data_IF_701159505614
#
_entry.id   IF_701159505614
#
_cell.length_a   1.000
_cell.length_b   1.000
_cell.length_c   1.000
_cell.angle_alpha   90.00
_cell.angle_beta   90.00
_cell.angle_gamma   90.00
#
_symmetry.space_group_name_H-M   'P 1'
#
loop_
_entity.id
_entity.type
_entity.pdbx_description
1 polymer ?
#
# COMPACT_ATOMS: atom_id res chain seq x y z
N UNK A 1 -7.26 -18.88 11.60
CA UNK A 1 -7.72 -18.40 13.08
C UNK A 1 -9.04 -19.71 13.07
N UNK A 2 -10.21 -19.67 11.77
CA UNK A 2 -11.61 -20.76 11.69
C UNK A 2 -10.54 -21.44 11.86
N UNK A 3 -9.98 -22.41 10.91
CA UNK A 3 -9.79 -23.45 10.72
C UNK A 3 -8.71 -24.19 11.52
N UNK A 4 -7.95 -23.48 12.21
CA UNK A 4 -7.25 -24.27 13.36
C UNK A 4 -7.28 -24.09 14.77
N UNK A 5 -8.95 -23.38 14.72
CA UNK A 5 -9.32 -22.94 15.94
C UNK A 5 -8.63 -21.92 16.72
N UNK A 6 -7.99 -20.93 15.96
CA UNK A 6 -7.25 -20.53 17.06
C UNK A 6 -7.42 -19.25 17.69
N UNK A 7 -7.72 -19.12 19.16
CA UNK A 7 -8.36 -18.45 19.92
C UNK A 7 -7.56 -18.53 21.17
N UNK A 8 -7.84 -17.29 21.76
CA UNK A 8 -7.69 -17.26 23.21
C UNK A 8 -7.78 -18.25 24.54
N UNK A 9 -9.44 -18.76 24.42
CA UNK A 9 -10.07 -19.87 25.06
C UNK A 9 -9.53 -21.36 24.72
N UNK A 10 -9.13 -21.46 23.41
CA UNK A 10 -8.59 -22.81 22.92
C UNK A 10 -7.30 -22.78 22.98
N UNK A 11 -6.04 -21.89 23.63
CA UNK A 11 -4.68 -21.94 23.93
C UNK A 11 -4.56 -23.06 24.57
N UNK A 12 -3.69 -23.98 24.59
CA UNK A 12 -3.37 -24.85 25.90
C UNK A 12 -1.79 -24.29 26.34
N UNK A 13 -1.86 -24.65 27.29
CA UNK A 13 -0.35 -23.75 28.03
C UNK A 13 0.64 -24.64 28.20
N UNK A 14 1.38 -24.10 28.25
CA UNK A 14 3.18 -25.43 28.08
C UNK A 14 2.71 -26.43 29.57
N UNK A 15 2.66 -27.51 29.59
CA UNK A 15 3.09 -28.40 30.38
C UNK A 15 1.39 -29.04 30.82
N UNK A 16 0.35 -28.50 30.10
CA UNK A 16 -0.86 -29.34 30.41
C UNK A 16 -0.85 -30.53 29.02
N UNK A 17 -1.22 -31.41 30.22
CA UNK A 17 -1.29 -32.80 29.34
C UNK A 17 -3.08 -32.82 28.48
N UNK A 18 -2.63 -32.64 27.20
CA UNK A 18 -4.11 -33.05 26.14
C UNK A 18 -3.18 -33.90 24.85
N UNK A 19 -3.84 -34.91 24.87
CA UNK A 19 -3.83 -35.79 23.83
C UNK A 19 -2.95 -35.60 22.72
N UNK A 20 -2.57 -35.48 21.10
CA UNK A 20 -2.27 -34.80 20.35
C UNK A 20 -3.31 -34.31 19.29
N UNK A 21 -3.92 -35.55 19.19
CA UNK A 21 -5.14 -35.77 18.17
C UNK A 21 -6.31 -34.70 18.76
N UNK A 22 -5.94 -34.08 19.84
CA UNK A 22 -7.32 -33.19 20.31
C UNK A 22 -6.62 -31.41 19.86
N UNK A 23 -5.40 -31.19 19.36
CA UNK A 23 -5.27 -30.14 19.47
C UNK A 23 -4.55 -30.17 17.96
N UNK A 24 -4.45 -28.83 17.62
CA UNK A 24 -3.66 -28.35 16.69
C UNK A 24 -2.64 -27.80 16.74
N UNK A 25 -1.51 -28.08 16.43
CA UNK A 25 -0.04 -27.34 16.60
C UNK A 25 0.22 -26.16 15.37
N UNK A 26 0.90 -25.37 16.31
CA UNK A 26 1.08 -24.11 15.44
C UNK A 26 2.43 -24.46 14.39
N UNK A 27 2.94 -24.58 13.51
CA UNK A 27 3.94 -24.56 12.23
C UNK A 27 5.48 -23.54 13.05
N UNK A 28 5.94 -24.06 13.08
CA UNK A 28 7.56 -23.04 13.29
C UNK A 28 7.46 -22.41 15.18
N UNK A 29 6.63 -22.06 15.69
CA UNK A 29 6.47 -21.98 17.16
C UNK A 29 5.43 -22.42 17.94
N UNK A 30 5.11 -24.07 17.81
CA UNK A 30 4.54 -25.17 18.62
C UNK A 30 3.59 -24.98 19.49
N UNK A 31 2.94 -23.73 19.12
CA UNK A 31 2.06 -23.39 20.19
C UNK A 31 0.64 -24.74 19.95
N UNK A 32 -0.14 -24.96 20.59
CA UNK A 32 -1.20 -26.00 20.81
C UNK A 32 -2.33 -24.85 21.12
N UNK A 33 -3.36 -25.78 20.46
CA UNK A 33 -4.85 -25.45 20.14
C UNK A 33 -5.60 -26.54 20.08
N UNK A 34 -6.65 -26.43 21.21
CA UNK A 34 -7.85 -27.53 20.95
C UNK A 34 -8.90 -27.21 19.61
N UNK A 35 -8.98 -28.41 19.57
CA UNK A 35 -9.78 -28.47 18.07
C UNK A 35 -11.47 -28.56 18.61
N UNK A 36 -11.32 -28.65 19.52
CA UNK A 36 -13.59 -28.68 19.90
C UNK A 36 -13.35 -27.96 21.68
N UNK A 37 -14.09 -27.60 22.13
CA UNK A 37 -14.91 -26.49 21.49
C UNK A 37 -14.68 -25.68 20.65
N UNK A 38 -15.18 -25.05 19.65
CA UNK A 38 -15.04 -23.46 18.47
C UNK A 38 -14.68 -22.81 19.42
N UNK A 39 -13.84 -22.15 19.44
CA UNK A 39 -13.34 -20.72 20.55
C UNK A 39 -14.17 -19.54 20.07
N UNK A 40 -14.10 -18.67 20.98
CA UNK A 40 -14.44 -17.46 20.88
C UNK A 40 -14.35 -16.48 19.40
N UNK A 41 -12.89 -17.02 18.31
CA UNK A 41 -12.36 -16.11 17.22
C UNK A 41 -12.81 -16.74 16.38
N UNK A 42 -13.07 -18.35 16.42
CA UNK A 42 -13.78 -19.08 15.02
C UNK A 42 -15.04 -18.76 15.18
N UNK A 43 -16.27 -18.38 16.28
CA UNK A 43 -17.43 -18.14 16.01
C UNK A 43 -17.99 -16.99 15.99
N UNK A 44 -16.93 -16.26 16.10
CA UNK A 44 -17.24 -14.44 15.45
C UNK A 44 -16.73 -14.30 14.13
N UNK A 45 -16.22 -15.01 13.50
CA UNK A 45 -15.00 -15.08 12.35
C UNK A 45 -16.14 -15.58 10.77
N UNK A 46 -16.57 -16.39 11.72
CA UNK A 46 -17.63 -17.15 10.54
C UNK A 46 -19.18 -16.71 10.43
N UNK A 47 -19.66 -16.12 11.68
CA UNK A 47 -20.80 -14.92 11.92
C UNK A 47 -20.44 -13.87 10.71
N UNK A 48 -19.49 -13.38 11.02
CA UNK A 48 -18.99 -12.30 9.78
C UNK A 48 -18.81 -12.44 8.72
N UNK A 49 -18.10 -13.37 8.65
CA UNK A 49 -18.35 -14.44 7.16
C UNK A 49 -19.23 -14.37 6.39
N UNK A 50 -20.15 -15.40 7.28
CA UNK A 50 -21.57 -16.10 7.15
C UNK A 50 -22.72 -14.22 6.67
N UNK A 51 -22.71 -13.06 7.16
CA UNK A 51 -23.10 -12.24 7.30
C UNK A 51 -22.48 -11.37 6.03
N UNK A 52 -21.38 -11.40 5.90
CA UNK A 52 -20.79 -10.64 4.96
C UNK A 52 -21.23 -11.14 3.38
N UNK A 53 -21.36 -12.74 2.99
CA UNK A 53 -21.84 -13.50 1.96
C UNK A 53 -22.96 -13.60 1.79
N UNK A 54 -24.33 -13.44 2.41
CA UNK A 54 -25.87 -12.93 2.31
C UNK A 54 -25.77 -11.32 1.92
N UNK A 55 -25.23 -10.66 2.32
CA UNK A 55 -24.73 -9.49 2.12
C UNK A 55 -24.44 -9.36 0.11
N UNK A 56 -23.41 -10.12 0.01
CA UNK A 56 -22.66 -10.44 -1.73
C UNK A 56 -23.97 -10.85 -2.59
N UNK A 57 -24.75 -11.92 -2.16
CA UNK A 57 -25.80 -12.49 -2.54
C UNK A 57 -26.56 -11.36 -2.97
N UNK A 58 -27.28 -10.35 -2.18
CA UNK A 58 -28.16 -9.60 -2.00
C UNK A 58 -27.53 -8.72 -3.49
N UNK A 59 -26.20 -8.31 -3.58
CA UNK A 59 -25.34 -6.89 -4.41
C UNK A 59 -25.36 -7.49 -5.96
N UNK A 60 -25.91 -8.92 -5.93
CA UNK A 60 -25.27 -9.37 -7.50
C UNK A 60 -26.64 -9.40 -8.21
N UNK A 61 -27.71 -8.77 -7.58
CA UNK A 61 -29.02 -8.90 -7.91
C UNK A 61 -29.67 -7.30 -8.06
N UNK A 62 -28.87 -6.38 -7.72
CA UNK A 62 -28.85 -5.25 -7.55
C UNK A 62 -28.51 -4.23 -8.53
N UNK A 63 -29.03 -3.15 -9.58
CA UNK A 63 -28.34 -2.37 -10.43
C UNK A 63 -27.34 -1.67 -9.87
N UNK A 64 -26.10 -1.73 -10.51
CA UNK A 64 -24.61 -0.94 -9.52
C UNK A 64 -25.04 0.34 -9.80
N UNK A 65 -24.98 0.98 -8.82
CA UNK A 65 -24.92 2.12 -8.29
C UNK A 65 -26.44 2.43 -8.25
N UNK A 66 -27.47 1.73 -7.57
CA UNK A 66 -28.60 2.30 -7.33
C UNK A 66 -28.20 2.59 -5.42
N UNK A 67 -29.36 3.34 -5.00
CA UNK A 67 -29.44 3.58 -3.77
C UNK A 67 -28.86 2.28 -2.98
N UNK A 68 -29.76 1.18 -3.12
CA UNK A 68 -29.83 0.41 -2.27
C UNK A 68 -28.43 -0.45 -2.67
N UNK A 69 -27.77 -0.69 -4.05
CA UNK A 69 -26.49 -1.44 -4.03
C UNK A 69 -25.49 0.07 -3.36
N UNK A 70 -25.53 1.05 -3.45
CA UNK A 70 -24.19 1.73 -2.73
C UNK A 70 -24.52 1.31 -0.86
N UNK A 71 -25.55 1.37 -0.28
CA UNK A 71 -25.95 0.98 1.03
C UNK A 71 -25.22 -0.97 1.26
N UNK A 72 -25.78 -1.53 0.38
CA UNK A 72 -25.58 -2.88 0.66
C UNK A 72 -23.76 -3.33 0.59
N UNK A 73 -23.18 -2.33 -0.51
CA UNK A 73 -21.85 -2.48 -0.97
C UNK A 73 -20.96 -1.41 0.91
N UNK A 74 -21.25 -0.68 1.13
CA UNK A 74 -20.84 -0.05 2.08
C UNK A 74 -20.77 -1.24 3.35
N UNK A 75 -22.20 -1.68 3.64
CA UNK A 75 -22.16 -2.36 4.43
C UNK A 75 -20.78 -3.92 4.59
N UNK A 76 -20.90 -4.68 3.42
CA UNK A 76 -20.47 -5.75 3.29
C UNK A 76 -18.98 -5.70 3.42
N UNK A 77 -18.20 -4.09 3.04
CA UNK A 77 -16.99 -3.09 3.28
C UNK A 77 -16.75 -3.28 4.49
N UNK A 78 -17.87 -2.84 5.32
CA UNK A 78 -17.57 -2.52 6.66
C UNK A 78 -17.21 -4.11 7.50
N UNK A 79 -18.35 -4.84 7.27
CA UNK A 79 -17.84 -6.17 7.40
C UNK A 79 -16.44 -6.80 7.47
N UNK A 80 -15.67 -6.83 6.15
CA UNK A 80 -15.12 -7.07 5.51
C UNK A 80 -13.75 -6.67 6.69
N UNK A 81 -13.55 -5.04 6.42
CA UNK A 81 -12.52 -4.26 7.31
C UNK A 81 -12.71 -4.74 8.95
N UNK A 82 -13.84 -5.10 9.69
CA UNK A 82 -13.94 -5.95 10.97
C UNK A 82 -13.37 -7.06 11.09
N UNK A 83 -13.50 -8.33 9.95
CA UNK A 83 -13.50 -9.45 9.81
C UNK A 83 -11.68 -9.18 9.98
N UNK A 84 -11.23 -8.28 8.98
CA UNK A 84 -9.49 -8.39 8.59
C UNK A 84 -8.69 -7.34 10.14
N UNK A 85 -9.54 -7.10 10.86
CA UNK A 85 -9.02 -6.07 12.05
C UNK A 85 -8.72 -7.10 12.95
N UNK A 86 -9.54 -8.58 12.83
CA UNK A 86 -9.41 -9.51 14.00
C UNK A 86 -8.24 -9.90 14.50
N UNK A 87 -7.63 -10.03 13.37
CA UNK A 87 -5.48 -10.95 13.77
C UNK A 87 -5.02 -9.70 14.07
N UNK A 88 -5.22 -8.64 13.77
CA UNK A 88 -4.86 -7.28 14.60
C UNK A 88 -5.40 -6.91 15.58
N UNK A 89 -6.26 -7.22 15.84
CA UNK A 89 -6.96 -6.54 17.15
C UNK A 89 -6.00 -8.02 18.63
N UNK A 90 -5.95 -9.37 17.76
CA UNK A 90 -5.29 -10.81 18.82
C UNK A 90 -3.80 -10.22 19.00
N UNK A 91 -3.12 -9.83 18.29
CA UNK A 91 -2.02 -8.94 18.19
C UNK A 91 -1.73 -7.76 18.88
N UNK A 92 -3.00 -7.53 19.77
CA UNK A 92 -2.49 -5.38 19.79
C UNK A 92 -3.07 -5.55 21.69
N UNK A 93 -1.86 -5.47 21.97
CA UNK A 93 -1.39 -5.59 23.60
C UNK A 93 -2.56 -4.78 24.47
N UNK A 94 -3.34 -3.47 23.87
CA UNK A 94 -4.64 -3.22 25.00
C UNK A 94 -5.85 -3.89 24.96
N UNK A 95 -5.90 -5.05 23.64
CA UNK A 95 -6.78 -6.41 23.56
C UNK A 95 -7.08 -6.92 24.57
N UNK A 96 -8.80 -6.74 24.88
CA UNK A 96 -9.12 -8.00 26.10
C UNK A 96 -8.58 -9.24 26.29
N UNK A 97 -8.74 -9.80 24.75
CA UNK A 97 -8.57 -10.90 24.06
C UNK A 97 -7.71 -11.25 23.79
N UNK A 98 -6.27 -10.45 24.09
CA UNK A 98 -4.67 -10.33 23.64
C UNK A 98 -4.18 -11.79 24.60
N UNK A 99 -4.06 -12.68 23.43
CA UNK A 99 -2.66 -13.62 24.08
C UNK A 99 -1.75 -13.73 22.73
N UNK A 100 -0.20 -13.64 23.32
CA UNK A 100 0.52 -13.51 22.36
C UNK A 100 0.87 -14.48 21.46
N UNK A 101 0.49 -15.97 21.90
CA UNK A 101 0.87 -17.36 21.52
C UNK A 101 -0.56 -17.41 19.96
N UNK A 102 -1.83 -16.30 20.54
CA UNK A 102 -2.41 -17.07 19.48
C UNK A 102 -2.22 -15.94 18.16
N UNK A 103 -1.18 -14.76 18.38
CA UNK A 103 -0.91 -13.76 17.04
C UNK A 103 0.36 -14.33 16.47
N UNK A 104 0.95 -15.01 17.26
CA UNK A 104 2.35 -16.04 16.37
C UNK A 104 1.81 -17.01 15.76
N UNK A 105 0.77 -17.62 16.48
CA UNK A 105 0.31 -19.04 15.57
C UNK A 105 -0.17 -18.69 14.51
N UNK A 106 -1.31 -17.08 14.51
CA UNK A 106 -1.85 -17.23 13.11
C UNK A 106 -0.56 -16.37 11.77
N UNK A 107 0.31 -16.19 12.82
CA UNK A 107 1.46 -15.63 11.99
C UNK A 107 2.13 -16.66 10.98
N UNK A 108 1.78 -17.91 11.66
CA UNK A 108 3.01 -18.83 11.54
C UNK A 108 2.05 -19.89 10.51
N UNK A 109 1.47 -20.22 10.50
CA UNK A 109 0.09 -20.78 10.09
C UNK A 109 0.19 -20.05 8.35
N UNK A 110 -0.35 -18.42 8.54
CA UNK A 110 0.09 -17.77 7.65
C UNK A 110 1.25 -17.87 6.66
N UNK A 111 2.32 -17.51 7.31
CA UNK A 111 3.71 -18.27 6.25
C UNK A 111 3.85 -19.47 5.85
N UNK A 112 3.39 -20.84 7.00
CA UNK A 112 3.01 -21.98 6.23
C UNK A 112 2.58 -22.47 5.13
N UNK A 113 0.62 -21.70 5.00
CA UNK A 113 -0.05 -21.61 4.09
C UNK A 113 0.80 -21.06 2.33
N UNK A 114 1.77 -20.10 2.94
CA UNK A 114 1.84 -19.19 1.49
C UNK A 114 3.29 -20.00 0.83
N UNK A 115 4.19 -20.45 1.93
CA UNK A 115 5.42 -21.39 1.36
C UNK A 115 4.59 -22.15 0.88
N UNK A 116 4.01 -23.44 1.59
CA UNK A 116 2.94 -24.46 0.96
C UNK A 116 2.36 -24.11 -0.49
N UNK A 117 2.23 -23.15 -0.70
CA UNK A 117 1.30 -22.33 -2.04
C UNK A 117 2.15 -22.19 -2.72
N UNK A 118 3.40 -21.90 -2.74
CA UNK A 118 4.83 -21.23 -3.31
C UNK A 118 5.44 -22.53 -3.98
N UNK A 119 5.46 -23.61 -3.32
CA UNK A 119 6.16 -25.03 -3.24
C UNK A 119 4.95 -25.78 -3.93
N UNK A 120 4.17 -25.79 -4.07
CA UNK A 120 2.87 -26.71 -5.13
C UNK A 120 3.00 -25.57 -6.13
N UNK A 121 3.33 -24.47 -6.39
CA UNK A 121 2.89 -23.80 -7.47
C UNK A 121 4.69 -24.28 -8.30
N UNK A 122 5.55 -24.03 -7.66
CA UNK A 122 6.77 -24.87 -8.66
C UNK A 122 6.55 -26.34 -9.08
N UNK A 123 5.82 -27.36 -7.95
CA UNK A 123 5.65 -28.43 -8.48
C UNK A 123 4.70 -28.35 -9.68
N UNK A 124 4.10 -27.70 -10.02
CA UNK A 124 2.80 -27.57 -11.08
C UNK A 124 3.92 -27.16 -12.08
N UNK A 125 4.92 -26.45 -12.07
CA UNK A 125 5.42 -25.97 -13.22
C UNK A 125 5.20 -24.34 -13.64
N UNK A 126 4.66 -24.05 -12.71
CA UNK A 126 4.32 -22.50 -12.42
C UNK A 126 4.98 -21.78 -12.29
N UNK A 127 5.89 -20.58 -12.72
CA UNK A 127 7.17 -19.50 -12.46
C UNK A 127 6.41 -18.38 -11.28
N UNK A 128 6.98 -18.91 -10.03
CA UNK A 128 6.44 -17.87 -9.04
C UNK A 128 7.13 -16.70 -9.65
N UNK A 129 6.69 -15.29 -9.49
CA UNK A 129 7.44 -14.58 -9.39
C UNK A 129 7.51 -13.29 -8.51
N UNK A 130 6.56 -13.25 -7.47
CA UNK A 130 6.66 -12.61 -6.27
C UNK A 130 5.88 -13.34 -5.34
N UNK A 131 5.67 -13.12 -4.07
CA UNK A 131 4.51 -13.79 -2.39
C UNK A 131 5.11 -12.45 -1.71
N UNK A 132 3.54 -11.89 -1.55
CA UNK A 132 3.32 -11.42 -0.20
C UNK A 132 3.02 -11.86 0.91
N UNK A 133 2.30 -11.10 2.41
CA UNK A 133 1.87 -11.92 3.44
C UNK A 133 0.51 -12.43 3.16
N UNK A 134 0.06 -12.06 1.75
CA UNK A 134 -1.53 -12.81 1.56
C UNK A 134 -1.66 -13.09 0.08
N UNK A 135 -0.58 -13.00 -0.74
CA UNK A 135 -0.92 -13.04 -2.11
C UNK A 135 0.13 -13.64 -2.91
N UNK A 136 0.29 -14.53 -4.02
CA UNK A 136 1.13 -14.93 -4.87
C UNK A 136 1.03 -14.77 -5.88
N UNK A 137 1.81 -14.14 -6.46
CA UNK A 137 1.85 -14.10 -8.05
C UNK A 137 3.21 -15.09 -8.79
N UNK A 138 2.16 -15.79 -9.98
CA UNK A 138 2.38 -16.32 -11.18
C UNK A 138 2.62 -16.46 -12.34
N UNK A 139 3.39 -16.47 -13.23
CA UNK A 139 3.00 -16.70 -14.51
C UNK A 139 1.90 -17.14 -14.45
N UNK A 140 0.79 -16.70 -15.61
CA UNK A 140 -0.98 -16.89 -15.86
C UNK A 140 -0.35 -17.90 -16.60
N UNK A 141 -1.24 -19.19 -16.55
CA UNK A 141 -1.44 -20.28 -16.89
C UNK A 141 -2.46 -21.23 -16.82
N UNK A 142 -4.00 -20.53 -17.80
CA UNK A 142 -5.35 -20.86 -16.62
C UNK A 142 -5.40 -22.41 -16.44
N UNK A 143 -4.62 -23.61 -16.81
CA UNK A 143 -5.26 -24.79 -16.85
C UNK A 143 -3.65 -25.50 -15.47
N UNK A 144 -3.12 -24.20 -15.22
CA UNK A 144 -1.90 -24.87 -14.18
C UNK A 144 -2.56 -24.17 -12.78
N UNK A 145 -2.78 -23.00 -13.24
CA UNK A 145 -3.36 -22.03 -11.96
C UNK A 145 -4.51 -22.76 -11.57
N UNK A 146 -5.62 -23.50 -12.52
CA UNK A 146 -6.88 -23.93 -11.77
C UNK A 146 -6.79 -25.45 -10.67
N UNK A 147 -5.80 -26.11 -11.76
CA UNK A 147 -4.96 -27.16 -10.50
C UNK A 147 -4.54 -26.78 -9.67
N UNK A 148 -3.70 -25.75 -9.23
CA UNK A 148 -3.12 -25.11 -8.18
C UNK A 148 -4.57 -24.83 -6.97
N UNK A 149 -5.33 -24.29 -7.59
CA UNK A 149 -6.34 -24.06 -6.64
C UNK A 149 -7.19 -25.15 -5.98
N UNK A 150 -7.37 -26.49 -6.91
CA UNK A 150 -8.09 -27.34 -6.43
C UNK A 150 -6.86 -27.87 -5.46
N UNK A 151 -5.76 -28.15 -5.85
CA UNK A 151 -4.90 -28.94 -4.43
C UNK A 151 -4.40 -27.99 -3.37
N UNK A 152 -4.83 -26.50 -3.66
CA UNK A 152 -4.67 -25.50 -2.52
C UNK A 152 -5.70 -26.03 -1.63
N UNK A 153 -6.97 -26.35 -2.35
CA UNK A 153 -8.76 -26.46 -1.67
C UNK A 153 -8.55 -27.98 -1.08
N UNK A 154 -7.90 -28.54 -1.55
CA UNK A 154 -7.93 -30.28 -1.23
C UNK A 154 -7.13 -30.24 0.05
N UNK A 155 -5.74 -30.23 -0.61
CA UNK A 155 -4.47 -29.84 0.72
C UNK A 155 -4.77 -29.29 1.86
N UNK A 156 -4.71 -27.58 1.60
CA UNK A 156 -4.35 -26.76 2.56
C UNK A 156 -5.93 -26.28 3.45
N UNK A 157 -7.17 -26.79 2.50
CA UNK A 157 -8.76 -26.08 2.95
C UNK A 157 -8.88 -24.68 2.89
N UNK A 158 -8.58 -24.81 2.33
CA UNK A 158 -8.14 -22.94 1.78
C UNK A 158 -8.80 -22.56 0.04
N UNK A 159 -9.90 -21.57 0.68
CA UNK A 159 -10.39 -21.20 -0.86
C UNK A 159 -9.61 -19.99 -0.97
N UNK A 160 -8.69 -20.24 -2.45
CA UNK A 160 -7.84 -18.96 -3.42
C UNK A 160 -8.55 -18.81 -4.57
N UNK A 161 -8.92 -17.06 -4.90
CA UNK A 161 -9.38 -17.74 -5.77
C UNK A 161 -8.36 -16.26 -6.56
N UNK A 162 -8.49 -16.03 -8.08
CA UNK A 162 -7.42 -15.18 -8.78
C UNK A 162 -7.72 -13.74 -8.77
N UNK A 163 -7.12 -13.24 -8.20
CA UNK A 163 -7.70 -11.41 -7.79
C UNK A 163 -7.50 -10.74 -9.56
N UNK A 164 -6.63 -10.83 -9.77
CA UNK A 164 -6.13 -10.02 -11.20
C UNK A 164 -5.11 -10.81 -11.62
N UNK A 165 -5.70 -10.73 -13.50
CA UNK A 165 -4.57 -10.78 -14.41
C UNK A 165 -4.12 -10.02 -14.89
N UNK A 166 -2.92 -9.87 -15.02
CA UNK A 166 -1.98 -8.81 -15.48
C UNK A 166 -0.89 -9.32 -16.97
N UNK A 167 -1.38 -7.84 -18.06
CA UNK A 167 -0.74 -8.24 -19.02
C UNK A 167 0.81 -8.21 -18.76
N UNK A 168 1.16 -7.20 -17.54
CA UNK A 168 3.31 -6.57 -17.56
C UNK A 168 2.72 -6.05 -16.29
N UNK A 169 3.62 -6.96 -15.56
CA UNK A 169 4.08 -5.92 -13.97
C UNK A 169 5.54 -6.00 -13.82
N UNK A 170 5.45 -4.53 -13.30
CA UNK A 170 6.45 -4.16 -12.57
C UNK A 170 6.96 -4.45 -11.28
N UNK A 171 7.84 -4.91 -10.47
CA UNK A 171 8.00 -4.55 -8.99
C UNK A 171 9.07 -3.88 -8.80
N UNK A 172 9.30 -3.04 -7.70
CA UNK A 172 10.34 -2.73 -7.60
C UNK A 172 11.05 -3.43 -6.29
N UNK A 173 12.26 -3.09 -5.92
CA UNK A 173 13.16 -3.70 -4.97
C UNK A 173 12.31 -3.72 -3.82
N UNK A 174 11.35 -3.02 -3.23
CA UNK A 174 10.50 -2.81 -1.58
C UNK A 174 9.23 -3.89 -2.02
N UNK A 175 9.38 -4.56 -1.13
CA UNK A 175 8.08 -5.29 -0.84
C UNK A 175 6.94 -4.02 -0.99
N UNK A 176 6.07 -4.90 -1.12
CA UNK A 176 4.54 -4.07 -1.51
C UNK A 176 4.29 -3.25 -2.39
N UNK A 177 5.57 -2.67 -3.15
CA UNK A 177 5.55 -2.20 -4.65
C UNK A 177 5.59 -2.60 -5.77
N UNK A 178 4.29 -2.32 -6.18
CA UNK A 178 4.52 -2.79 -7.90
C UNK A 178 3.40 -2.28 -8.37
N UNK A 179 3.64 -2.25 -9.94
CA UNK A 179 2.27 -1.71 -10.45
C UNK A 179 2.03 -2.61 -12.33
N UNK A 180 1.18 -3.08 -12.24
CA UNK A 180 -0.10 -4.23 -12.98
C UNK A 180 -0.20 -3.40 -13.92
N UNK A 181 -0.25 -3.51 -15.65
CA UNK A 181 -0.76 -3.52 -16.73
C UNK A 181 -2.11 -4.25 -16.45
N UNK A 182 -3.18 -3.77 -16.62
CA UNK A 182 -4.56 -4.71 -16.71
C UNK A 182 -4.75 -5.09 -18.33
N UNK A 183 -5.68 -5.84 -18.69
CA UNK A 183 -5.94 -6.74 -20.27
C UNK A 183 -7.05 -5.64 -20.48
N UNK A 184 -7.23 -4.55 -19.65
CA UNK A 184 -8.00 -3.64 -20.16
C UNK A 184 -7.07 -2.13 -20.74
N UNK A 185 -6.11 -2.02 -20.39
CA UNK A 185 -5.11 -1.16 -20.70
C UNK A 185 -5.06 -0.15 -19.05
N UNK A 186 -5.95 -0.36 -18.04
CA UNK A 186 -5.41 0.23 -16.80
C UNK A 186 -4.12 0.14 -16.38
N UNK A 187 -3.62 0.75 -15.13
CA UNK A 187 -2.68 0.35 -14.36
C UNK A 187 -3.11 0.32 -13.12
N UNK A 188 -2.85 -0.51 -12.07
CA UNK A 188 -2.94 -0.73 -11.41
C UNK A 188 -1.61 -0.69 -9.96
N UNK A 189 -1.89 0.57 -9.42
CA UNK A 189 -0.85 0.68 -8.48
C UNK A 189 -0.93 0.54 -7.14
N UNK A 190 0.05 -0.49 -6.26
CA UNK A 190 0.48 -0.64 -4.91
C UNK A 190 1.45 -0.04 -4.47
N UNK A 191 1.55 0.65 -3.41
CA UNK A 191 2.26 1.06 -2.48
C UNK A 191 3.55 2.03 -2.66
N UNK A 192 2.84 2.81 -4.56
CA UNK A 192 3.71 3.79 -4.93
C UNK A 192 3.33 5.58 -4.42
N UNK A 193 3.96 6.15 -4.61
CA UNK A 193 3.95 7.33 -4.16
C UNK A 193 2.38 8.02 -4.59
N UNK A 194 2.00 7.77 -6.06
CA UNK A 194 0.86 8.26 -6.58
C UNK A 194 -0.12 7.91 -5.66
N UNK A 195 -0.49 7.17 -4.85
CA UNK A 195 -1.76 6.21 -3.84
C UNK A 195 -1.58 7.05 -2.29
N UNK A 196 -0.37 8.17 -2.10
CA UNK A 196 -0.15 8.54 -0.99
C UNK A 196 -0.78 10.06 -1.17
N UNK A 197 -1.17 10.57 0.30
CA UNK A 197 -1.70 11.86 0.47
C UNK A 197 -0.98 12.64 0.72
N UNK A 198 0.64 12.41 0.92
CA UNK A 198 1.42 13.65 1.28
C UNK A 198 2.81 13.92 -0.01
N UNK A 199 2.16 13.23 -0.92
CA UNK A 199 3.07 13.61 -2.34
C UNK A 199 2.54 14.46 -2.95
N UNK A 200 3.18 15.59 -3.85
CA UNK A 200 2.94 16.55 -4.71
C UNK A 200 2.28 16.29 -5.86
N UNK A 201 1.22 16.77 -6.35
CA UNK A 201 0.16 15.88 -7.56
C UNK A 201 1.61 16.19 -8.97
N UNK A 202 2.39 17.12 -9.12
CA UNK A 202 3.48 16.84 -9.65
C UNK A 202 4.45 15.82 -9.96
N UNK A 203 4.21 14.85 -8.53
CA UNK A 203 5.81 13.70 -8.37
C UNK A 203 4.38 12.74 -9.20
N UNK A 204 3.22 12.77 -8.74
CA UNK A 204 2.35 11.87 -9.06
C UNK A 204 2.31 11.09 -10.58
N UNK A 205 1.78 12.86 -10.97
CA UNK A 205 1.86 12.63 -12.67
C UNK A 205 2.82 12.07 -13.46
N UNK A 206 4.15 12.74 -12.72
CA UNK A 206 5.70 12.35 -13.42
C UNK A 206 5.36 10.93 -13.04
N UNK A 207 5.31 10.18 -12.06
CA UNK A 207 5.46 9.10 -11.70
C UNK A 207 4.84 7.52 -12.34
N UNK A 208 3.26 8.29 -12.34
CA UNK A 208 2.13 7.64 -13.33
C UNK A 208 2.65 7.50 -14.60
N UNK A 209 2.91 8.81 -15.28
CA UNK A 209 3.31 8.57 -17.21
C UNK A 209 5.20 7.82 -17.14
N UNK A 210 5.64 8.21 -16.19
CA UNK A 210 6.82 6.89 -16.56
C UNK A 210 6.28 5.69 -16.51
N UNK A 211 6.00 5.15 -15.24
CA UNK A 211 4.84 3.95 -15.50
C UNK A 211 4.21 3.36 -16.93
N UNK A 212 3.57 4.53 -16.96
CA UNK A 212 3.01 4.08 -18.51
C UNK A 212 3.31 4.02 -19.65
N UNK A 213 4.52 4.89 -19.55
CA UNK A 213 6.14 4.65 -20.57
C UNK A 213 6.17 3.05 -20.71
N UNK A 214 6.47 2.25 -19.34
CA UNK A 214 7.06 1.39 -19.30
C UNK A 214 6.06 0.07 -19.47
N UNK A 215 4.94 0.11 -18.99
CA UNK A 215 4.42 -1.00 -19.15
C UNK A 215 3.50 -0.76 -20.04
N UNK A 216 3.76 0.53 -20.96
CA UNK A 216 2.86 0.31 -22.25
C UNK A 216 3.70 0.31 -23.64
N UNK A 217 4.47 0.86 -23.42
CA UNK A 217 5.65 1.15 -24.56
C UNK A 217 6.69 0.48 -24.83
N UNK A 218 6.92 -0.31 -23.04
CA UNK A 218 8.36 -1.09 -23.27
C UNK A 218 9.72 -0.33 -23.71
N UNK A 219 9.68 1.50 -23.48
CA UNK A 219 10.79 2.74 -23.74
C UNK A 219 11.02 3.31 -22.08
N UNK A 220 12.09 2.48 -21.52
CA UNK A 220 13.10 3.21 -20.60
C UNK A 220 13.35 4.07 -20.64
N UNK A 221 14.13 4.79 -22.28
CA UNK A 221 14.85 5.92 -22.88
C UNK A 221 13.38 7.06 -22.43
N UNK A 222 12.31 6.48 -23.59
CA UNK A 222 11.31 7.53 -23.47
C UNK A 222 10.91 8.14 -22.22
N UNK A 223 11.13 6.91 -21.05
CA UNK A 223 10.09 7.20 -19.76
C UNK A 223 11.40 8.73 -19.48
N UNK A 224 12.83 8.23 -19.03
CA UNK A 224 14.28 8.88 -19.21
C UNK A 224 13.74 10.70 -19.52
N UNK A 225 13.62 10.66 -20.78
CA UNK A 225 13.48 11.99 -21.88
C UNK A 225 12.52 12.44 -21.09
N UNK A 226 11.60 11.95 -20.82
CA UNK A 226 9.88 13.00 -20.46
C UNK A 226 10.36 13.41 -19.27
N UNK A 227 11.46 12.50 -18.37
CA UNK A 227 11.50 13.53 -17.09
C UNK A 227 12.42 14.61 -16.98
N UNK A 228 13.12 13.99 -17.92
CA UNK A 228 14.17 15.42 -17.86
C UNK A 228 13.57 16.71 -18.93
N UNK A 229 12.62 16.63 -19.74
CA UNK A 229 11.98 17.51 -19.67
C UNK A 229 11.24 17.89 -19.53
N UNK A 230 10.30 17.26 -18.03
CA UNK A 230 9.61 17.72 -17.19
C UNK A 230 9.95 18.45 -16.32
N UNK A 231 11.62 18.16 -15.54
CA UNK A 231 12.41 18.67 -14.80
C UNK A 231 13.00 20.17 -15.37
N UNK A 232 13.10 20.25 -16.91
CA UNK A 232 13.90 21.56 -17.57
C UNK A 232 12.35 22.23 -17.43
N UNK A 233 10.55 21.98 -17.63
CA UNK A 233 9.80 22.87 -17.46
C UNK A 233 9.27 23.26 -15.83
N UNK A 234 9.44 22.52 -15.08
CA UNK A 234 10.00 22.83 -13.94
C UNK A 234 10.62 24.25 -13.12
N UNK A 235 11.84 23.74 -13.78
CA UNK A 235 13.00 25.23 -13.70
C UNK A 235 12.59 26.03 -14.69
N UNK A 236 11.71 26.17 -15.64
CA UNK A 236 11.32 27.40 -15.82
C UNK A 236 9.96 27.82 -15.83
N UNK A 237 9.19 27.47 -14.17
CA UNK A 237 8.31 27.62 -13.45
C UNK A 237 6.93 27.32 -14.35
N UNK A 238 6.95 26.49 -15.36
CA UNK A 238 5.67 26.14 -16.24
C UNK A 238 4.25 25.24 -15.47
N UNK A 239 5.48 24.77 -14.66
CA UNK A 239 4.53 23.76 -13.91
C UNK A 239 3.43 25.03 -12.64
N UNK A 240 1.87 24.30 -12.98
CA UNK A 240 1.21 25.56 -11.42
C UNK A 240 1.55 25.31 -10.14
N UNK A 241 1.60 26.12 -9.78
CA UNK A 241 1.70 26.31 -8.10
C UNK A 241 1.04 25.02 -7.32
N UNK A 242 -0.33 24.95 -7.75
CA UNK A 242 -1.39 23.95 -7.25
C UNK A 242 -0.81 22.47 -7.28
N UNK A 243 -0.25 22.36 -8.19
CA UNK A 243 0.60 20.83 -8.50
C UNK A 243 1.61 20.60 -7.58
N UNK A 244 2.33 21.58 -7.14
CA UNK A 244 3.65 21.44 -6.05
C UNK A 244 2.91 21.82 -4.66
N UNK A 245 1.62 21.86 -4.36
CA UNK A 245 1.29 21.82 -2.74
C UNK A 245 1.30 20.56 -2.78
N UNK A 246 1.82 20.39 -0.88
CA UNK A 246 1.91 19.27 0.14
C UNK A 246 0.63 19.38 0.87
N UNK A 247 0.15 18.63 0.80
CA UNK A 247 -0.96 18.46 1.85
C UNK A 247 -0.92 17.34 2.54
N UNK A 248 -0.90 17.83 4.30
CA UNK A 248 -1.03 16.96 5.38
C UNK A 248 -2.65 17.56 6.45
N UNK A 249 -2.78 16.57 6.40
CA UNK A 249 -3.95 16.24 8.28
C UNK A 249 -3.39 16.91 9.25
N UNK A 250 -3.96 17.58 10.07
CA UNK A 250 -3.34 17.94 11.50
C UNK A 250 -4.44 17.23 12.62
N UNK A 251 -3.37 16.70 12.86
CA UNK A 251 -4.23 14.75 13.86
C UNK A 251 -4.61 15.23 15.34
N UNK A 252 -4.06 16.55 15.44
CA UNK A 252 -3.81 16.65 17.47
C UNK A 252 -4.13 18.22 17.42
N UNK A 253 -4.44 19.05 18.56
CA UNK A 253 -4.29 20.44 18.56
C UNK A 253 -2.60 20.81 18.00
N UNK A 254 -2.78 22.22 17.10
CA UNK A 254 -0.75 22.98 17.22
C UNK A 254 -0.35 22.68 18.10
N UNK A 255 -0.85 23.22 19.48
CA UNK A 255 0.25 23.06 20.48
C UNK A 255 0.41 21.77 21.67
N UNK A 256 -0.23 20.82 20.78
CA UNK A 256 0.35 19.46 21.28
C UNK A 256 1.56 18.94 20.16
N UNK A 257 2.41 19.92 19.51
CA UNK A 257 3.18 19.30 18.32
C UNK A 257 4.60 19.67 19.30
N UNK A 258 5.20 18.75 20.07
CA UNK A 258 6.52 19.23 20.65
C UNK A 258 7.66 19.23 18.90
N UNK A 259 7.56 18.64 17.99
CA UNK A 259 7.98 18.55 16.74
C UNK A 259 8.01 19.67 15.68
N UNK A 260 8.55 20.50 15.18
CA UNK A 260 8.56 21.72 14.44
C UNK A 260 8.33 20.44 13.02
N UNK A 261 7.07 20.85 12.55
CA UNK A 261 7.34 20.03 11.24
C UNK A 261 6.41 21.05 10.07
N UNK A 262 6.97 20.56 9.08
CA UNK A 262 6.14 21.74 7.50
C UNK A 262 5.40 22.09 7.72
N UNK A 263 4.22 20.97 7.67
CA UNK A 263 2.38 21.21 8.11
C UNK A 263 2.07 22.21 9.24
N UNK A 264 2.51 22.19 10.41
CA UNK A 264 2.75 22.40 11.63
C UNK A 264 2.58 24.02 11.67
N UNK A 265 4.58 24.39 10.86
CA UNK A 265 4.87 26.07 10.86
C UNK A 265 3.86 26.74 9.82
N UNK A 266 3.33 25.73 8.51
CA UNK A 266 2.25 26.35 7.64
C UNK A 266 0.99 26.89 8.82
N UNK A 267 0.55 25.88 9.57
CA UNK A 267 -0.74 25.82 10.25
C UNK A 267 -0.49 27.02 10.97
N UNK A 268 0.92 27.12 12.29
CA UNK A 268 0.61 28.80 12.69
C UNK A 268 0.63 29.97 12.07
N UNK A 269 1.18 30.05 10.57
CA UNK A 269 1.45 31.18 10.44
C UNK A 269 -0.23 31.35 9.73
N UNK A 270 -1.01 30.40 9.62
CA UNK A 270 -2.34 30.27 9.10
C UNK A 270 -3.16 30.99 10.23
N UNK A 271 -3.24 30.44 11.69
CA UNK A 271 -3.50 30.84 12.82
C UNK A 271 -2.87 32.33 13.33
N UNK A 272 -2.06 32.68 12.73
CA UNK A 272 -1.79 33.94 12.83
C UNK A 272 -1.84 35.08 12.47
N UNK A 273 -2.30 34.30 10.73
CA UNK A 273 -3.62 35.53 9.33
C UNK A 273 -5.14 35.28 10.61
N UNK A 274 -5.22 34.78 11.69
CA UNK A 274 -6.59 34.65 11.59
C UNK A 274 -7.79 33.46 11.41
N UNK A 275 -7.12 32.27 10.63
CA UNK A 275 -7.53 31.38 10.84
C UNK A 275 -7.71 30.10 11.77
N UNK A 276 -9.24 29.45 11.85
CA UNK A 276 -9.28 28.75 12.60
C UNK A 276 -8.61 26.87 12.07
N UNK A 277 -7.79 26.35 12.75
CA UNK A 277 -7.32 25.22 12.41
C UNK A 277 -8.02 23.86 13.28
N UNK A 278 -8.23 23.32 13.65
CA UNK A 278 -8.75 21.56 13.85
C UNK A 278 -7.95 20.79 13.67
N UNK A 279 -8.09 19.52 14.86
CA UNK A 279 -7.64 18.48 14.01
C UNK A 279 -8.85 17.85 13.32
N UNK A 280 -8.01 17.29 12.19
CA UNK A 280 -8.84 16.47 11.31
C UNK A 280 -8.53 17.59 10.08
N UNK A 281 -8.12 18.73 9.88
CA UNK A 281 -8.18 19.52 8.59
C UNK A 281 -7.17 19.29 7.94
N UNK A 282 -7.59 19.61 6.52
CA UNK A 282 -5.57 19.23 6.04
C UNK A 282 -5.14 21.11 5.58
N UNK A 283 -3.77 20.66 5.77
CA UNK A 283 -3.28 22.00 5.42
C UNK A 283 -2.35 21.79 4.43
N UNK A 284 -2.30 22.57 3.30
CA UNK A 284 -1.46 22.97 2.01
C UNK A 284 -0.79 23.84 2.43
N UNK A 285 0.71 23.19 1.61
CA UNK A 285 1.94 23.84 1.81
C UNK A 285 2.95 24.20 0.77
N UNK A 286 3.51 25.03 0.65
CA UNK A 286 5.02 24.63 -0.34
C UNK A 286 6.55 25.33 0.31
N UNK A 287 6.82 24.32 -0.44
CA UNK A 287 8.11 24.62 0.01
C UNK A 287 9.34 26.07 -0.65
N UNK A 288 9.27 27.25 0.00
CA UNK A 288 10.44 28.40 -0.92
C UNK A 288 11.70 28.28 -0.57
N UNK A 289 12.25 28.96 -1.49
CA UNK A 289 13.86 29.31 -1.21
C UNK A 289 14.62 29.78 -0.22
N UNK A 290 15.50 29.33 0.18
CA UNK A 290 15.76 29.88 1.38
C UNK A 290 16.76 28.98 2.31
N UNK A 291 17.57 29.60 3.28
CA UNK A 291 18.07 28.51 3.77
C UNK A 291 17.83 28.11 5.45
N UNK A 292 18.64 27.20 5.93
CA UNK A 292 17.58 26.85 6.99
C UNK A 292 16.87 25.13 6.95
N UNK A 293 16.40 24.99 8.12
CA UNK A 293 15.86 23.38 7.84
C UNK A 293 14.43 23.87 6.84
N UNK A 294 13.91 22.54 6.86
CA UNK A 294 12.43 22.33 5.91
C UNK A 294 11.07 22.97 6.32
N UNK A 295 11.25 23.07 7.42
CA UNK A 295 10.42 23.60 7.96
C UNK A 295 10.09 24.94 8.55
N UNK A 296 11.04 25.33 8.35
CA UNK A 296 11.36 27.29 8.49
C UNK A 296 10.46 27.84 7.17
N UNK A 297 11.16 26.75 6.09
CA UNK A 297 10.62 27.35 4.61
C UNK A 297 9.15 26.86 4.00
N UNK A 298 8.35 26.66 4.74
CA UNK A 298 7.44 25.93 4.79
C UNK A 298 6.03 27.15 5.03
N UNK A 299 5.10 27.31 3.61
CA UNK A 299 4.18 28.70 3.76
C UNK A 299 3.10 27.80 3.04
N UNK A 300 1.99 28.69 3.53
CA UNK A 300 0.64 28.46 3.15
C UNK A 300 0.57 28.87 1.56
N UNK A 301 0.09 27.62 0.98
CA UNK A 301 0.34 27.67 -0.72
C UNK A 301 -0.61 28.59 -0.89
N UNK A 302 -1.54 29.58 -0.21
CA UNK A 302 -2.06 30.53 -0.53
C UNK A 302 -1.59 31.95 -0.57
N UNK A 303 -0.48 32.06 0.41
CA UNK A 303 0.68 32.95 0.67
C UNK A 303 1.81 33.20 -0.01
N UNK A 304 2.08 32.14 -0.87
CA UNK A 304 3.36 31.72 -1.95
C UNK A 304 3.07 31.83 -2.90
N UNK A 305 3.76 32.38 -4.06
CA UNK A 305 3.98 32.59 -5.28
C UNK A 305 4.65 31.61 -5.71
N UNK A 306 4.78 31.64 -7.20
CA UNK A 306 5.84 30.20 -8.16
C UNK A 306 6.78 30.64 -8.13
N UNK A 307 6.91 32.01 -8.06
CA UNK A 307 8.58 33.02 -7.89
C UNK A 307 9.31 32.27 -6.67
N UNK A 308 8.73 32.51 -5.23
CA UNK A 308 8.88 31.92 -4.03
C UNK A 308 9.78 30.20 -4.16
N UNK A 309 8.80 29.66 -5.25
CA UNK A 309 9.61 28.26 -4.64
C UNK A 309 10.38 27.67 -4.41
N UNK A 310 10.88 26.89 -4.10
CA UNK A 310 12.39 26.04 -4.35
C UNK A 310 12.18 25.09 -5.12
N UNK A 311 12.21 25.34 -6.30
CA UNK A 311 12.35 24.23 -7.34
C UNK A 311 13.03 23.00 -7.39
N UNK A 312 14.55 23.25 -6.82
CA UNK A 312 15.30 22.22 -6.30
C UNK A 312 15.03 21.18 -5.67
N UNK A 313 14.52 21.69 -4.40
CA UNK A 313 13.74 20.80 -3.57
C UNK A 313 12.29 19.80 -4.32
N UNK A 314 11.44 20.47 -4.86
CA UNK A 314 10.54 19.12 -5.92
C UNK A 314 11.81 18.36 -6.56
N UNK A 315 12.16 18.98 -7.40
CA UNK A 315 13.30 17.83 -8.43
C UNK A 315 13.52 17.04 -7.50
N UNK A 316 14.08 16.90 -6.11
CA UNK A 316 15.13 16.13 -5.89
C UNK A 316 14.46 15.56 -4.69
N UNK A 317 12.85 15.92 -4.16
CA UNK A 317 12.55 15.34 -3.19
C UNK A 317 11.04 14.90 -3.40
N UNK A 318 10.85 15.30 -4.00
CA UNK A 318 9.56 14.89 -4.80
C UNK A 318 9.69 14.20 -6.57
N UNK A 319 9.79 14.54 -7.43
CA UNK A 319 9.93 13.99 -8.54
C UNK A 319 10.80 12.67 -9.07
N UNK A 320 12.51 13.12 -8.46
CA UNK A 320 13.36 12.22 -8.90
C UNK A 320 13.41 10.68 -7.94
N UNK A 321 13.22 10.87 -6.61
CA UNK A 321 13.44 9.83 -5.47
C UNK A 321 12.40 8.67 -6.18
N UNK A 322 10.71 9.24 -6.66
CA UNK A 322 9.65 7.67 -7.05
C UNK A 322 10.75 7.27 -7.91
N UNK A 323 10.58 8.13 -9.33
CA UNK A 323 10.92 7.63 -10.92
C UNK A 323 12.67 6.76 -11.03
N UNK A 324 12.99 7.23 -10.12
CA UNK A 324 15.01 7.02 -10.05
C UNK A 324 14.38 5.02 -9.74
N UNK A 325 13.49 5.13 -8.99
CA UNK A 325 13.62 3.46 -7.97
C UNK A 325 13.01 2.61 -9.34
N UNK A 326 12.06 3.11 -10.39
CA UNK A 326 11.62 2.72 -11.28
C UNK A 326 12.44 2.44 -12.18
N UNK A 327 13.31 3.33 -12.59
CA UNK A 327 14.32 3.33 -13.98
C UNK A 327 15.87 2.84 -13.44
N UNK A 328 15.96 2.83 -12.65
CA UNK A 328 17.16 1.73 -11.91
C UNK A 328 17.05 0.21 -12.27
N UNK A 329 15.71 -0.22 -12.10
CA UNK A 329 15.65 -1.41 -12.52
C UNK A 329 15.73 -2.00 -13.95
N UNK A 330 16.29 -1.06 -14.73
CA UNK A 330 15.90 -0.84 -16.18
C UNK A 330 17.85 -0.11 -16.54
N UNK A 331 18.44 -0.16 -15.56
CA UNK A 331 19.84 0.25 -15.71
C UNK A 331 19.76 1.80 -15.92
N UNK A 332 18.57 2.80 -15.95
CA UNK A 332 18.81 4.23 -16.12
C UNK A 332 18.62 4.71 -14.88
N UNK A 333 19.59 5.57 -14.69
CA UNK A 333 20.24 6.68 -13.95
C UNK A 333 19.93 8.42 -14.52
N UNK A 334 18.83 8.10 -13.42
CA UNK A 334 17.68 9.46 -13.51
C UNK A 334 18.92 10.98 -13.54
N UNK A 335 19.44 10.25 -11.77
CA UNK A 335 20.28 11.68 -10.99
C UNK A 335 21.43 12.34 -12.06
N UNK A 336 22.10 11.36 -12.63
CA UNK A 336 22.88 11.25 -14.26
C UNK A 336 22.47 12.32 -15.13
N UNK A 337 21.38 12.02 -16.12
CA UNK A 337 21.35 12.11 -16.76
C UNK A 337 20.71 13.74 -16.61
N UNK A 338 20.51 14.45 -15.76
CA UNK A 338 19.88 15.80 -14.62
C UNK A 338 20.92 16.67 -14.24
N UNK A 339 22.28 16.16 -13.71
CA UNK A 339 23.36 16.77 -13.89
C UNK A 339 24.22 16.99 -14.96
N UNK A 340 24.16 15.88 -15.75
CA UNK A 340 25.26 16.12 -17.57
C UNK A 340 24.47 17.32 -18.35
N UNK A 341 23.06 17.65 -18.22
CA UNK A 341 22.36 18.39 -18.90
C UNK A 341 22.66 19.75 -18.36
N UNK A 342 22.57 19.88 -17.10
CA UNK A 342 23.23 21.48 -16.53
C UNK A 342 24.36 21.95 -16.88
N UNK A 343 25.52 20.88 -16.79
CA UNK A 343 27.19 21.00 -17.85
C UNK A 343 26.90 21.29 -18.76
N UNK A 344 26.00 20.95 -19.53
CA UNK A 344 26.49 21.16 -20.90
C UNK A 344 25.63 22.67 -21.49
N UNK A 345 24.43 23.33 -20.90
CA UNK A 345 23.72 24.16 -20.77
C UNK A 345 24.83 25.65 -20.46
N UNK A 346 25.89 24.85 -19.79
CA UNK A 346 26.90 26.23 -19.27
C UNK A 346 28.13 26.43 -20.32
N UNK A 347 28.04 25.21 -20.87
CA UNK A 347 29.19 25.38 -21.84
C UNK A 347 28.67 25.78 -23.43
N UNK A 348 27.40 25.52 -23.47
CA UNK A 348 26.90 26.30 -24.86
C UNK A 348 26.35 27.54 -24.15
N UNK A 349 26.54 28.22 -23.40
CA UNK A 349 26.25 29.53 -23.07
C UNK A 349 27.95 30.59 -23.04
N UNK A 350 28.87 29.81 -23.54
CA UNK A 350 30.13 31.09 -24.16
C UNK A 350 30.38 29.85 -25.20
#
# INVERSE_FOLDING_TARGET
MIKYNISPDTYVEPGTDVPEEKVYVAPEVGHRFLKEPPGIYKKILEDLISARDELRVKLKSLAVGSPSYRLYDARQKAIKVITNAVYGYAGWLGARWYIKPVAEAATAWGRYIIRSTLELSKELGLNVIYGDTDSVFVEYDEAKVDKLLDIVRKKLGLELRPDKVYVRVLFTEAKKRYCGLLKDGRLDYVGFEIVRGDWTEAAKKVQEEVLKIILKEKSPDKARDFVVEYVSQLRERKVPLKDLVIWKSITRPIEEYKVNAPHIEAAKILIDKGWTIYPGDKVGYVIISGSGPIYKRAIPYNLASIEDVDIEYYIWKQIVPPVERILKIFGVEIKQALTHRSLRTLLDAY
#
